data_IF_438483527088
#
_entry.id   IF_438483527088
#
_cell.length_a   1.000
_cell.length_b   1.000
_cell.length_c   1.000
_cell.angle_alpha   90.00
_cell.angle_beta   90.00
_cell.angle_gamma   90.00
#
_symmetry.space_group_name_H-M   'P 1'
#
loop_
_entity.id
_entity.type
_entity.pdbx_description
1 polymer ?
#
# COMPACT_ATOMS: atom_id res chain seq x y z
N UNK A 1 -0.13 -36.88 -6.83
CA UNK A 1 -0.74 -36.13 -6.57
C UNK A 1 -0.18 -35.13 -4.97
N UNK A 2 -0.91 -34.66 -4.62
CA UNK A 2 -0.28 -34.13 -3.83
C UNK A 2 -1.01 -34.73 -2.20
N UNK A 3 -0.53 -34.92 -0.86
CA UNK A 3 -0.66 -35.31 0.15
C UNK A 3 -0.48 -34.66 1.53
N UNK A 4 -1.96 -34.36 2.14
CA UNK A 4 -1.57 -33.80 3.64
C UNK A 4 0.15 -34.05 4.14
N UNK A 5 0.83 -32.54 4.82
CA UNK A 5 2.01 -33.01 5.09
C UNK A 5 3.02 -32.47 4.20
N UNK A 6 3.15 -32.84 2.67
CA UNK A 6 3.55 -32.42 1.25
C UNK A 6 4.19 -31.12 2.18
N UNK A 7 5.51 -30.78 1.17
CA UNK A 7 6.02 -29.42 1.54
C UNK A 7 6.04 -29.72 -0.05
N UNK A 8 6.02 -28.28 -0.75
CA UNK A 8 5.85 -28.15 -2.35
C UNK A 8 7.02 -26.61 -1.91
N UNK A 9 7.84 -26.43 -3.19
CA UNK A 9 9.04 -25.66 -3.64
C UNK A 9 8.59 -25.31 -4.85
N UNK A 10 8.74 -23.77 -5.05
CA UNK A 10 8.76 -23.12 -6.99
C UNK A 10 10.11 -23.98 -7.11
N UNK A 11 10.54 -24.79 -8.48
CA UNK A 11 11.66 -24.64 -8.99
C UNK A 11 12.17 -23.96 -9.89
N UNK A 12 11.48 -23.06 -10.21
CA UNK A 12 11.91 -21.71 -11.46
C UNK A 12 11.94 -20.53 -11.34
N UNK A 13 12.77 -19.30 -10.86
CA UNK A 13 12.25 -18.12 -10.73
C UNK A 13 12.26 -17.98 -9.08
N UNK A 14 11.11 -18.05 -8.34
CA UNK A 14 11.73 -17.79 -6.97
C UNK A 14 11.92 -19.28 -6.18
N UNK A 15 13.20 -19.61 -6.18
CA UNK A 15 13.42 -21.04 -5.90
C UNK A 15 13.57 -21.21 -4.43
N UNK A 16 13.61 -20.24 -3.73
CA UNK A 16 13.38 -20.35 -2.18
C UNK A 16 12.24 -20.14 -1.51
N UNK A 17 10.80 -20.11 -2.53
CA UNK A 17 9.58 -20.20 -1.61
C UNK A 17 9.35 -21.06 -1.22
N UNK A 18 8.51 -22.04 -0.36
CA UNK A 18 7.96 -23.35 0.15
C UNK A 18 6.60 -23.30 0.64
N UNK A 19 5.65 -23.74 0.74
CA UNK A 19 4.32 -23.80 1.26
C UNK A 19 4.58 -25.47 1.58
N UNK A 20 3.28 -25.16 3.04
CA UNK A 20 3.13 -26.94 3.66
C UNK A 20 1.29 -26.78 2.86
N UNK A 21 1.69 -28.35 2.51
CA UNK A 21 0.62 -29.08 2.15
C UNK A 21 -0.20 -29.00 3.29
N UNK A 22 -1.65 -28.40 3.36
CA UNK A 22 -2.84 -28.90 4.65
C UNK A 22 -3.71 -29.81 3.58
N UNK A 23 -4.67 -30.10 4.25
CA UNK A 23 -5.82 -31.18 4.31
C UNK A 23 -6.80 -30.76 2.99
N UNK A 24 -7.05 -29.49 2.79
CA UNK A 24 -8.03 -29.11 1.53
C UNK A 24 -7.23 -29.07 0.00
N UNK A 25 -6.06 -29.45 0.61
CA UNK A 25 -5.01 -29.58 -1.15
C UNK A 25 -4.65 -31.16 -1.28
N UNK A 26 -5.01 -31.70 -0.64
CA UNK A 26 -5.13 -33.41 -0.73
C UNK A 26 -5.35 -33.84 -2.08
N UNK A 27 -4.83 -34.67 -3.06
CA UNK A 27 -4.96 -35.00 -3.96
C UNK A 27 -4.88 -34.06 -5.23
N UNK A 28 -4.26 -32.56 -4.85
CA UNK A 28 -4.34 -32.13 -5.80
C UNK A 28 -3.15 -32.41 -6.78
N UNK A 29 -3.02 -32.12 -8.09
CA UNK A 29 -1.92 -32.35 -9.26
C UNK A 29 -0.96 -31.05 -8.60
N UNK A 30 0.41 -31.11 -9.35
CA UNK A 30 1.34 -30.34 -9.83
C UNK A 30 2.31 -29.80 -10.36
N UNK A 31 2.55 -29.34 -11.13
CA UNK A 31 3.61 -29.37 -13.06
C UNK A 31 4.87 -29.66 -12.01
N UNK A 32 5.56 -29.70 -13.13
CA UNK A 32 6.59 -29.83 -13.14
C UNK A 32 8.12 -28.78 -12.73
N UNK A 33 7.05 -27.57 -12.53
CA UNK A 33 7.32 -26.39 -12.25
C UNK A 33 7.54 -26.41 -10.32
N UNK A 34 7.08 -27.62 -10.04
CA UNK A 34 7.31 -27.70 -8.51
C UNK A 34 7.81 -28.79 -8.05
N UNK A 35 8.67 -28.51 -7.24
CA UNK A 35 9.35 -29.55 -6.21
C UNK A 35 8.51 -30.30 -5.13
N UNK A 36 8.25 -31.42 -4.75
CA UNK A 36 7.81 -32.18 -3.81
C UNK A 36 8.71 -32.93 -2.62
N UNK A 37 8.32 -32.60 -1.62
CA UNK A 37 9.27 -32.99 -0.13
C UNK A 37 7.97 -33.31 0.51
N UNK A 38 8.33 -35.24 0.74
CA UNK A 38 7.50 -35.97 1.51
C UNK A 38 8.73 -36.17 2.77
N UNK A 39 8.29 -35.58 4.09
CA UNK A 39 8.71 -35.73 5.19
C UNK A 39 8.67 -37.61 5.72
N UNK A 40 10.20 -37.69 6.49
CA UNK A 40 9.42 -39.22 7.19
C UNK A 40 8.93 -39.04 8.29
N UNK A 41 8.23 -40.22 9.11
CA UNK A 41 7.42 -40.13 10.00
C UNK A 41 7.85 -39.50 11.28
N UNK A 42 9.47 -39.69 11.49
CA UNK A 42 10.11 -38.75 12.63
C UNK A 42 9.87 -37.23 12.49
N UNK A 43 9.85 -36.45 11.49
CA UNK A 43 9.95 -35.14 11.06
C UNK A 43 8.55 -34.47 11.02
N UNK A 44 8.30 -33.45 11.91
CA UNK A 44 7.01 -32.80 12.00
C UNK A 44 6.95 -32.17 10.84
N UNK A 45 6.00 -32.17 9.66
CA UNK A 45 5.91 -31.43 8.54
C UNK A 45 5.89 -29.96 8.47
N UNK A 46 5.37 -29.53 9.79
CA UNK A 46 4.54 -28.43 9.80
C UNK A 46 6.13 -27.27 10.40
N UNK A 47 6.78 -28.03 11.24
CA UNK A 47 8.41 -27.76 11.42
C UNK A 47 9.20 -27.26 10.75
N UNK A 48 9.43 -28.11 9.87
CA UNK A 48 10.18 -28.61 8.77
C UNK A 48 10.07 -27.08 7.34
N UNK A 49 8.39 -27.28 7.18
CA UNK A 49 8.30 -26.02 6.25
C UNK A 49 8.76 -24.76 7.31
N UNK A 50 9.21 -24.84 8.48
CA UNK A 50 9.16 -23.22 8.93
C UNK A 50 11.25 -23.31 8.84
N UNK A 51 11.80 -24.69 9.18
CA UNK A 51 13.32 -24.37 8.89
C UNK A 51 13.42 -24.10 7.38
N UNK A 52 12.97 -24.62 6.18
CA UNK A 52 12.97 -24.13 5.20
C UNK A 52 12.94 -23.11 4.89
N UNK A 53 11.83 -22.41 5.96
CA UNK A 53 11.70 -20.91 5.22
C UNK A 53 12.09 -19.77 6.51
N UNK A 54 13.47 -20.46 6.93
CA UNK A 54 14.80 -19.72 7.70
C UNK A 54 15.38 -18.59 6.59
N UNK A 55 15.73 -18.01 6.64
CA UNK A 55 16.91 -17.22 6.32
C UNK A 55 18.06 -17.33 6.05
N UNK A 56 19.05 -18.28 6.10
CA UNK A 56 19.70 -18.80 5.92
C UNK A 56 19.53 -20.13 5.34
N UNK A 57 18.58 -21.09 5.23
CA UNK A 57 18.24 -21.43 4.15
C UNK A 57 17.96 -21.32 3.14
N UNK A 58 17.10 -20.45 2.97
CA UNK A 58 16.67 -19.76 1.65
C UNK A 58 18.14 -19.35 0.87
N UNK A 59 18.71 -18.49 1.59
CA UNK A 59 19.94 -18.15 0.92
C UNK A 59 20.63 -19.43 0.50
N UNK A 60 20.91 -20.45 0.92
CA UNK A 60 21.95 -21.79 0.87
C UNK A 60 21.10 -22.63 -0.74
N UNK A 61 19.75 -22.15 -0.53
CA UNK A 61 19.04 -22.50 -1.57
C UNK A 61 18.98 -21.91 -3.15
N UNK A 62 19.14 -20.38 -2.70
CA UNK A 62 19.55 -19.18 -4.08
C UNK A 62 20.87 -19.35 -4.33
N UNK A 63 21.91 -19.88 -3.54
CA UNK A 63 23.34 -19.80 -3.62
C UNK A 63 23.67 -20.82 -4.42
N UNK A 64 22.69 -22.17 -4.52
CA UNK A 64 22.93 -23.39 -5.19
C UNK A 64 22.11 -23.30 -6.38
N UNK A 65 20.90 -22.43 -6.92
CA UNK A 65 20.52 -22.75 -8.38
C UNK A 65 21.29 -22.46 -9.39
N UNK A 66 20.73 -22.86 -10.03
CA UNK A 66 21.56 -22.63 -11.74
C UNK A 66 21.00 -21.55 -12.53
N UNK A 67 21.40 -20.71 -13.12
CA UNK A 67 20.80 -19.80 -14.14
C UNK A 67 20.62 -18.48 -13.57
N UNK A 68 21.63 -17.52 -14.49
CA UNK A 68 21.16 -16.14 -13.67
C UNK A 68 20.33 -15.51 -13.87
N UNK A 69 19.49 -15.58 -15.10
CA UNK A 69 18.11 -14.87 -15.88
C UNK A 69 17.27 -15.58 -14.76
N UNK A 70 16.88 -16.56 -14.84
CA UNK A 70 15.69 -17.57 -14.72
C UNK A 70 16.50 -18.69 -13.35
N UNK A 71 16.93 -18.25 -12.45
CA UNK A 71 17.30 -19.47 -11.09
C UNK A 71 16.46 -20.70 -11.40
N UNK A 72 16.85 -21.73 -10.97
CA UNK A 72 16.25 -23.23 -11.33
C UNK A 72 16.91 -24.13 -10.03
N UNK A 73 16.06 -24.75 -9.45
CA UNK A 73 16.79 -25.87 -8.63
C UNK A 73 15.89 -27.04 -9.20
N UNK A 74 16.79 -28.21 -8.51
CA UNK A 74 16.20 -29.95 -8.78
C UNK A 74 16.72 -30.46 -7.72
N UNK A 75 15.95 -31.67 -7.65
CA UNK A 75 15.85 -32.45 -6.30
C UNK A 75 17.35 -32.87 -5.71
N UNK A 76 18.03 -33.12 -6.89
CA UNK A 76 19.93 -33.01 -6.05
C UNK A 76 20.28 -31.82 -4.93
N UNK A 77 19.53 -30.55 -6.06
CA UNK A 77 20.23 -29.45 -5.19
C UNK A 77 19.34 -29.24 -3.90
N UNK A 78 18.23 -29.43 -3.99
CA UNK A 78 17.25 -28.98 -2.81
C UNK A 78 17.78 -30.17 -1.58
N UNK A 79 18.07 -32.09 -2.02
CA UNK A 79 18.04 -32.59 -0.94
C UNK A 79 19.49 -32.53 -0.38
N UNK A 80 20.62 -32.08 -1.26
CA UNK A 80 22.09 -31.71 0.00
C UNK A 80 22.10 -30.01 0.16
N UNK A 81 20.50 -29.21 0.46
CA UNK A 81 20.22 -28.21 1.43
C UNK A 81 20.74 -28.77 2.93
N UNK A 82 21.94 -27.90 3.55
CA UNK A 82 21.82 -28.39 5.26
C UNK A 82 20.71 -27.46 5.72
N UNK A 83 19.93 -28.19 6.68
CA UNK A 83 19.15 -27.94 7.38
C UNK A 83 19.41 -28.37 9.44
N UNK A 84 19.50 -27.20 10.23
CA UNK A 84 19.33 -27.43 11.74
C UNK A 84 17.97 -28.03 12.74
N UNK A 85 17.56 -28.85 12.69
CA UNK A 85 16.56 -28.76 13.37
C UNK A 85 16.60 -30.07 14.70
N UNK A 86 15.36 -29.46 16.01
CA UNK A 86 15.69 -30.17 16.67
C UNK A 86 15.19 -32.00 16.45
N UNK A 87 15.88 -33.02 17.34
CA UNK A 87 15.58 -33.88 17.34
C UNK A 87 14.56 -34.83 17.90
N UNK A 88 13.83 -34.01 18.63
CA UNK A 88 13.08 -34.29 19.49
C UNK A 88 11.59 -33.67 18.79
N UNK A 89 10.84 -34.58 18.49
CA UNK A 89 9.56 -34.38 18.08
C UNK A 89 8.04 -33.68 18.88
N UNK A 90 8.55 -33.99 20.30
CA UNK A 90 7.38 -33.30 21.02
C UNK A 90 8.30 -31.93 20.86
N UNK A 91 9.55 -31.20 21.34
CA UNK A 91 9.87 -29.82 20.49
C UNK A 91 9.55 -29.51 18.78
N UNK A 92 9.95 -30.40 18.37
CA UNK A 92 9.07 -30.10 16.84
C UNK A 92 7.81 -29.34 16.59
N UNK A 93 6.77 -30.42 17.36
CA UNK A 93 5.79 -29.78 17.79
C UNK A 93 5.48 -28.18 18.61
N UNK A 94 6.18 -28.33 19.51
CA UNK A 94 5.51 -26.81 20.54
C UNK A 94 6.29 -25.79 19.41
N UNK A 95 6.98 -25.95 18.87
CA UNK A 95 7.80 -25.04 17.59
C UNK A 95 7.34 -24.64 16.31
N UNK A 96 6.36 -25.90 15.85
CA UNK A 96 5.23 -25.51 14.99
C UNK A 96 4.13 -24.87 15.16
N UNK A 97 3.63 -24.99 16.09
CA UNK A 97 2.41 -24.61 17.32
C UNK A 97 2.01 -23.04 17.58
N UNK A 98 3.51 -22.89 17.71
CA UNK A 98 3.61 -21.39 18.12
C UNK A 98 3.83 -20.31 17.17
N UNK A 99 4.64 -21.01 15.95
CA UNK A 99 4.84 -19.98 14.78
C UNK A 99 3.45 -20.24 13.93
N UNK A 100 3.10 -21.54 13.85
CA UNK A 100 1.52 -21.54 13.20
C UNK A 100 0.18 -20.12 14.09
N UNK A 101 0.34 -20.41 14.84
CA UNK A 101 -0.37 -19.26 15.91
C UNK A 101 -0.29 -18.12 15.64
N UNK A 102 1.41 -17.14 15.37
CA UNK A 102 1.40 -16.17 14.97
C UNK A 102 0.92 -16.03 13.03
N UNK A 103 1.41 -16.89 12.48
CA UNK A 103 0.81 -16.87 11.00
C UNK A 103 -0.70 -16.93 11.36
N UNK A 104 -1.71 -17.45 11.83
CA UNK A 104 -2.73 -17.27 12.11
C UNK A 104 -3.03 -15.79 12.24
N UNK A 105 -2.66 -15.08 13.61
CA UNK A 105 -2.86 -13.77 13.53
C UNK A 105 -2.37 -13.24 12.68
N UNK A 106 -1.20 -13.27 12.07
CA UNK A 106 -0.72 -12.33 10.85
C UNK A 106 -1.93 -12.52 9.73
N UNK A 107 -2.35 -13.77 9.48
CA UNK A 107 -3.53 -14.06 7.94
C UNK A 107 -4.86 -12.96 8.67
N UNK A 108 -4.92 -12.92 9.97
CA UNK A 108 -6.37 -12.56 10.46
C UNK A 108 -6.22 -11.16 10.71
N UNK A 109 -5.19 -10.82 10.79
CA UNK A 109 -4.25 -8.61 10.70
C UNK A 109 -4.60 -8.59 9.14
N UNK A 110 -4.07 -9.09 8.20
CA UNK A 110 -4.55 -8.86 7.06
C UNK A 110 -6.44 -8.79 6.76
N UNK A 111 -6.56 -9.72 7.28
CA UNK A 111 -8.06 -9.59 6.67
C UNK A 111 -8.85 -8.54 7.37
N UNK A 112 -8.56 -8.24 8.56
CA UNK A 112 -9.06 -6.97 9.41
C UNK A 112 -8.70 -5.54 8.80
N UNK A 113 -7.63 -5.68 8.36
CA UNK A 113 -6.82 -4.22 7.59
C UNK A 113 -7.74 -4.11 6.13
N UNK A 114 -8.21 -5.70 5.37
CA UNK A 114 -8.66 -5.37 4.50
C UNK A 114 -10.22 -5.04 4.37
N UNK A 115 -10.94 -5.59 5.52
CA UNK A 115 -12.24 -5.38 5.72
C UNK A 115 -12.40 -3.37 6.00
N UNK A 116 -11.33 -2.69 7.24
CA UNK A 116 -11.28 -1.58 7.73
C UNK A 116 -11.58 -0.91 6.20
N UNK A 117 -10.68 -1.19 5.33
CA UNK A 117 -10.61 -0.49 3.66
C UNK A 117 -11.54 -0.55 3.11
N UNK A 118 -12.11 -1.80 3.16
CA UNK A 118 -13.65 -1.89 2.57
C UNK A 118 -14.66 -0.49 3.12
N UNK A 119 -14.77 -0.90 4.36
CA UNK A 119 -15.72 -0.26 5.58
C UNK A 119 -15.46 1.45 4.60
N UNK A 120 -14.11 1.98 5.21
CA UNK A 120 -13.63 3.48 4.65
C UNK A 120 -14.33 3.53 3.25
N UNK A 121 -13.85 2.43 2.12
CA UNK A 121 -14.42 2.73 1.20
C UNK A 121 -15.93 3.13 0.95
N UNK A 122 -16.73 1.97 1.58
CA UNK A 122 -18.18 2.02 1.51
C UNK A 122 -18.73 3.59 2.31
N UNK A 123 -18.44 4.04 3.00
CA UNK A 123 -18.40 5.26 3.90
C UNK A 123 -18.68 6.43 2.89
N UNK A 124 -17.09 6.32 2.06
CA UNK A 124 -17.28 7.46 1.16
C UNK A 124 -18.25 7.31 0.18
N UNK A 125 -18.45 6.10 -0.57
CA UNK A 125 -19.37 6.08 -1.59
C UNK A 125 -20.76 6.56 -0.86
N UNK A 126 -21.18 6.14 0.26
CA UNK A 126 -22.10 6.60 0.63
C UNK A 126 -22.37 8.18 1.29
N UNK A 127 -21.60 8.47 1.46
CA UNK A 127 -21.61 10.04 1.55
C UNK A 127 -21.73 11.10 0.68
N UNK A 128 -20.85 10.57 -0.54
CA UNK A 128 -20.36 11.58 -1.77
C UNK A 128 -21.31 11.23 -2.90
N UNK A 129 -22.30 9.37 -2.55
CA UNK A 129 -22.94 9.69 -3.15
C UNK A 129 -24.60 10.52 -3.93
N UNK A 130 -24.76 11.73 -4.38
CA UNK A 130 -25.88 12.40 -4.77
C UNK A 130 -27.33 12.02 -4.36
N UNK A 131 -27.54 11.88 -3.41
CA UNK A 131 -28.95 11.32 -2.86
C UNK A 131 -29.96 12.52 -2.94
N UNK A 132 -29.55 13.89 -2.99
CA UNK A 132 -30.33 14.73 -2.93
C UNK A 132 -30.68 15.66 -4.09
N UNK A 133 -31.42 16.41 -4.94
CA UNK A 133 -31.61 17.62 -5.91
C UNK A 133 -30.70 18.62 -5.76
N UNK A 134 -30.15 19.17 -4.76
CA UNK A 134 -29.07 20.16 -4.57
C UNK A 134 -27.59 19.66 -4.67
N UNK A 135 -27.12 19.98 -5.77
CA UNK A 135 -25.33 19.89 -5.97
C UNK A 135 -25.10 21.37 -6.78
N UNK A 136 -24.29 21.88 -6.00
CA UNK A 136 -23.49 22.96 -6.45
C UNK A 136 -21.95 22.56 -7.36
N UNK A 137 -21.66 23.19 -7.96
CA UNK A 137 -20.61 22.88 -8.32
C UNK A 137 -19.02 23.21 -7.50
N UNK A 138 -18.38 22.31 -7.70
CA UNK A 138 -17.10 22.27 -6.36
C UNK A 138 -16.15 23.86 -6.57
N UNK A 139 -16.50 24.49 -7.76
CA UNK A 139 -16.12 25.63 -7.78
C UNK A 139 -16.82 27.13 -6.94
N UNK A 140 -17.64 26.57 -6.24
CA UNK A 140 -18.67 28.04 -5.97
C UNK A 140 -17.91 27.54 -4.40
N UNK A 141 -16.62 26.56 -3.87
CA UNK A 141 -16.57 26.05 -2.94
C UNK A 141 -14.83 26.30 -2.63
N UNK A 142 -13.87 26.32 -3.60
CA UNK A 142 -12.82 26.55 -3.79
C UNK A 142 -12.29 27.61 -4.25
N UNK A 143 -11.05 27.70 -3.81
CA UNK A 143 -10.57 29.04 -4.73
C UNK A 143 -8.86 28.43 -5.39
N UNK A 144 -8.66 29.45 -6.56
CA UNK A 144 -7.57 29.20 -6.68
C UNK A 144 -6.39 29.78 -5.90
N UNK A 145 -5.08 29.37 -5.92
CA UNK A 145 -3.91 29.97 -5.32
C UNK A 145 -2.90 30.10 -6.04
N UNK A 146 -2.17 31.05 -6.39
CA UNK A 146 -0.80 30.97 -7.07
C UNK A 146 0.28 31.84 -6.53
N UNK A 147 0.70 32.39 -5.38
CA UNK A 147 1.37 32.52 -4.88
C UNK A 147 2.91 32.27 -5.06
N UNK A 148 3.63 33.03 -5.53
CA UNK A 148 4.94 32.48 -5.77
C UNK A 148 6.17 32.55 -4.46
N UNK A 149 7.08 31.82 -4.89
CA UNK A 149 8.22 31.91 -3.70
C UNK A 149 9.50 32.80 -4.51
N UNK A 150 8.90 33.86 -4.77
CA UNK A 150 10.08 35.24 -5.45
C UNK A 150 10.85 35.68 -4.74
N UNK A 151 11.11 35.53 -3.19
CA UNK A 151 12.69 35.88 -2.58
C UNK A 151 12.92 34.00 -2.45
N UNK A 152 12.81 33.40 -2.68
CA UNK A 152 13.58 31.84 -2.89
C UNK A 152 13.43 31.55 -1.64
N UNK A 153 12.46 31.93 -0.36
CA UNK A 153 12.85 31.87 1.11
C UNK A 153 11.77 30.56 1.75
N UNK A 154 11.24 30.03 1.06
CA UNK A 154 11.12 28.64 1.26
C UNK A 154 11.37 27.45 -0.24
N UNK A 155 12.36 26.74 1.29
CA UNK A 155 13.49 25.64 0.51
C UNK A 155 13.02 24.18 0.29
N UNK A 156 11.53 24.25 1.38
CA UNK A 156 10.88 22.67 0.91
C UNK A 156 9.82 22.22 0.10
N UNK A 157 10.87 21.70 -0.85
CA UNK A 157 10.12 21.53 -2.47
C UNK A 157 9.15 20.27 -1.98
N UNK A 158 8.02 19.89 -2.45
CA UNK A 158 7.41 19.13 -2.49
C UNK A 158 6.47 18.94 -4.20
N UNK A 159 6.01 17.24 -4.30
CA UNK A 159 5.35 16.61 -4.80
C UNK A 159 4.19 16.03 -4.23
N UNK A 160 3.17 15.78 -5.46
CA UNK A 160 2.21 15.38 -4.91
C UNK A 160 2.30 13.73 -5.66
N UNK A 161 2.38 12.73 -4.64
CA UNK A 161 2.26 11.61 -4.83
C UNK A 161 0.80 10.89 -4.94
N UNK A 162 0.36 9.79 -5.87
CA UNK A 162 -0.90 9.39 -6.06
C UNK A 162 -1.38 8.31 -4.73
N UNK A 163 -0.02 7.90 -3.89
CA UNK A 163 0.02 7.16 -2.97
C UNK A 163 -0.12 7.76 -1.81
N UNK A 164 0.54 8.60 -1.19
CA UNK A 164 1.24 9.19 -0.07
C UNK A 164 0.52 10.72 0.25
N UNK A 165 0.36 11.18 -0.56
CA UNK A 165 -0.10 12.67 -0.77
C UNK A 165 1.23 13.94 -1.12
N UNK A 166 1.32 14.33 -0.22
CA UNK A 166 2.11 15.69 -0.48
C UNK A 166 3.46 14.80 0.25
N UNK A 167 4.50 14.37 -0.26
CA UNK A 167 5.88 14.38 0.20
C UNK A 167 7.44 15.24 -0.82
N UNK A 168 7.98 14.83 0.11
CA UNK A 168 9.54 15.51 -0.22
C UNK A 168 9.80 15.26 -1.53
N UNK A 169 10.16 15.66 -2.49
CA UNK A 169 10.61 16.21 -3.68
C UNK A 169 11.66 15.15 -3.99
N UNK A 170 12.52 14.94 -3.25
CA UNK A 170 13.84 14.12 -2.69
C UNK A 170 13.69 12.45 -2.89
N UNK A 171 12.47 12.54 -2.13
CA UNK A 171 11.87 11.07 -1.33
C UNK A 171 11.30 10.67 -3.01
N UNK A 172 10.73 11.16 -3.46
CA UNK A 172 9.45 11.01 -4.89
C UNK A 172 11.15 10.23 -6.28
N UNK A 173 11.99 10.84 -5.74
CA UNK A 173 13.05 10.63 -6.68
C UNK A 173 14.14 10.14 -6.56
N UNK A 174 14.25 9.05 -5.65
CA UNK A 174 15.78 8.43 -4.84
C UNK A 174 16.76 9.47 -4.52
N UNK A 175 16.19 10.43 -3.88
CA UNK A 175 17.33 11.33 -3.95
C UNK A 175 18.17 12.09 -4.89
N UNK A 176 17.40 12.01 -6.05
CA UNK A 176 17.45 12.72 -7.46
C UNK A 176 17.23 14.34 -6.43
N UNK A 177 18.15 15.35 -6.66
CA UNK A 177 17.75 16.88 -6.70
C UNK A 177 16.93 17.43 -8.22
N UNK A 178 15.62 17.24 -8.19
CA UNK A 178 15.32 16.96 -9.91
C UNK A 178 14.56 18.89 -9.64
N UNK A 179 14.49 19.33 -8.45
CA UNK A 179 13.89 20.33 -8.44
C UNK A 179 14.96 21.73 -9.15
N UNK A 180 14.30 22.81 -9.74
CA UNK A 180 15.35 23.75 -10.79
C UNK A 180 15.81 24.32 -9.42
N UNK A 181 17.36 24.96 -9.72
CA UNK A 181 17.40 25.61 -8.39
C UNK A 181 17.21 27.12 -8.24
N UNK A 182 16.63 27.95 -9.07
CA UNK A 182 15.62 28.71 -9.08
C UNK A 182 14.55 28.17 -8.78
N UNK A 183 13.96 28.10 -7.95
CA UNK A 183 12.29 28.00 -7.11
C UNK A 183 11.85 29.22 -7.14
N UNK A 184 12.10 30.50 -8.01
CA UNK A 184 11.42 31.53 -7.61
C UNK A 184 9.89 31.75 -8.19
N UNK A 185 9.28 31.04 -9.11
CA UNK A 185 8.31 30.63 -9.83
C UNK A 185 7.43 29.51 -9.19
N UNK A 186 8.29 28.15 -8.34
CA UNK A 186 7.38 27.51 -7.71
C UNK A 186 5.87 28.41 -6.50
N UNK A 187 5.11 27.62 -7.20
CA UNK A 187 4.14 27.99 -6.05
C UNK A 187 3.88 27.83 -5.13
N UNK A 188 3.66 28.50 -3.74
CA UNK A 188 3.72 28.65 -2.15
C UNK A 188 2.32 27.37 -1.59
N UNK A 189 2.44 26.67 -1.20
CA UNK A 189 0.85 26.01 -0.41
C UNK A 189 1.59 25.76 1.21
N UNK A 190 0.17 26.06 1.52
CA UNK A 190 0.10 25.83 2.88
C UNK A 190 -0.50 25.31 3.57
N UNK A 191 -0.97 24.74 5.04
CA UNK A 191 -1.37 23.59 5.86
C UNK A 191 -2.97 23.68 5.14
N UNK A 192 -3.77 22.19 4.77
CA UNK A 192 -4.67 22.75 3.98
C UNK A 192 -4.95 22.96 2.50
N UNK A 193 -3.87 23.52 2.02
CA UNK A 193 -4.34 23.90 0.89
C UNK A 193 -4.58 22.62 0.06
N UNK A 194 -4.70 22.38 -1.13
CA UNK A 194 -4.23 21.16 -2.06
C UNK A 194 -3.82 21.61 -3.54
N UNK A 195 -3.47 20.32 -3.96
CA UNK A 195 -2.65 20.44 -5.79
C UNK A 195 -2.71 19.18 -6.02
N UNK A 196 -2.95 19.77 -7.21
CA UNK A 196 -2.79 18.86 -8.13
C UNK A 196 -2.33 18.80 -9.32
N UNK A 197 -2.09 17.63 -9.78
CA UNK A 197 -1.16 17.27 -11.12
C UNK A 197 -1.95 17.60 -12.16
N UNK A 198 -2.78 18.25 -13.41
CA UNK A 198 -3.56 18.23 -14.54
C UNK A 198 -3.54 17.14 -15.51
N UNK A 199 -2.20 16.90 -15.68
CA UNK A 199 -1.91 15.84 -16.85
C UNK A 199 -2.01 14.04 -15.92
N UNK A 200 -2.09 14.12 -14.18
CA UNK A 200 -2.21 13.02 -13.75
C UNK A 200 -3.32 12.69 -12.67
N UNK A 201 -4.63 13.15 -12.90
CA UNK A 201 -5.67 13.41 -12.02
C UNK A 201 -6.50 12.32 -11.84
N UNK A 202 -5.79 11.58 -13.37
CA UNK A 202 -6.59 10.79 -13.68
C UNK A 202 -6.27 9.53 -13.12
N UNK A 203 -5.33 8.96 -12.41
CA UNK A 203 -4.22 8.55 -11.93
C UNK A 203 -4.13 8.80 -10.34
N UNK A 204 -4.87 9.60 -9.96
CA UNK A 204 -4.90 10.13 -8.20
C UNK A 204 -3.86 10.95 -7.29
N UNK A 205 -3.06 11.75 -9.11
CA UNK A 205 -2.15 13.10 -8.65
C UNK A 205 -2.78 14.56 -7.45
N UNK A 206 -3.60 14.50 -6.58
CA UNK A 206 -4.19 15.25 -5.98
C UNK A 206 -4.71 14.63 -4.79
N UNK A 207 -3.89 15.96 -3.99
CA UNK A 207 -3.74 15.86 -2.41
C UNK A 207 -4.04 17.01 -1.66
N UNK A 208 -4.30 16.67 -0.29
CA UNK A 208 -4.24 18.07 0.88
C UNK A 208 -3.17 18.15 1.26
N UNK A 209 -2.54 19.68 1.75
CA UNK A 209 -1.55 19.47 2.37
C UNK A 209 -1.44 19.08 3.82
N UNK A 210 -1.39 17.94 4.70
CA UNK A 210 -1.20 17.77 6.09
C UNK A 210 -0.28 17.79 6.68
N UNK A 211 0.89 16.94 6.25
CA UNK A 211 2.36 16.64 6.33
C UNK A 211 2.97 17.43 7.17
N UNK A 212 3.01 19.12 6.26
CA UNK A 212 4.28 20.11 6.40
C UNK A 212 2.54 20.93 6.32
N UNK A 213 3.78 22.45 7.26
CA UNK A 213 2.60 23.34 8.01
C UNK A 213 2.66 24.52 6.15
N UNK A 214 4.27 24.38 5.68
CA UNK A 214 4.56 24.79 4.49
C UNK A 214 5.04 24.23 3.65
N UNK A 215 4.87 24.28 2.56
CA UNK A 215 5.96 24.32 1.32
C UNK A 215 6.03 24.88 -0.07
N UNK A 216 6.47 24.29 -0.92
CA UNK A 216 6.70 25.14 -2.15
C UNK A 216 6.19 23.64 -3.68
N UNK A 217 5.52 23.65 -4.41
CA UNK A 217 5.17 22.55 -5.76
C UNK A 217 5.62 23.47 -7.01
N UNK A 218 6.38 22.48 -7.80
CA UNK A 218 6.38 23.02 -9.37
C UNK A 218 4.95 24.09 -9.99
N UNK A 219 5.63 24.79 -10.92
CA UNK A 219 4.63 25.77 -11.50
C UNK A 219 3.31 25.07 -11.78
N UNK A 220 3.37 23.47 -12.26
CA UNK A 220 2.88 22.73 -13.29
C UNK A 220 1.52 22.10 -12.73
N UNK A 221 1.62 22.01 -11.05
CA UNK A 221 0.06 22.09 -10.32
C UNK A 221 -0.65 22.84 -10.12
N UNK A 222 -1.45 23.05 -10.04
CA UNK A 222 -2.98 23.77 -10.43
C UNK A 222 -2.75 23.45 -8.41
N UNK A 223 -2.67 24.50 -7.74
CA UNK A 223 -3.02 25.14 -6.35
C UNK A 223 -4.37 25.18 -5.90
N UNK A 224 -5.15 25.07 -4.94
CA UNK A 224 -6.12 25.89 -4.66
C UNK A 224 -6.44 25.35 -3.20
N UNK A 225 -7.60 26.14 -2.09
CA UNK A 225 -7.95 25.84 -0.97
C UNK A 225 -9.33 26.02 -1.21
N UNK A 226 -9.89 25.52 -0.13
CA UNK A 226 -11.07 25.45 0.47
C UNK A 226 -12.07 27.14 1.09
N UNK A 227 -13.04 27.53 0.73
CA UNK A 227 -13.86 28.77 1.57
C UNK A 227 -13.69 27.81 3.00
N UNK A 228 -13.44 29.65 4.00
CA UNK A 228 -13.54 29.24 5.47
C UNK A 228 -14.89 28.05 5.94
N UNK A 229 -16.14 28.32 5.39
CA UNK A 229 -17.18 27.20 5.42
C UNK A 229 -17.53 26.21 5.15
N UNK A 230 -15.72 25.87 4.37
CA UNK A 230 -16.18 24.41 4.20
C UNK A 230 -15.27 24.00 4.98
N UNK A 231 -15.11 22.38 5.31
CA UNK A 231 -14.25 21.93 5.76
C UNK A 231 -13.32 21.05 4.78
N UNK A 232 -12.04 21.17 5.20
CA UNK A 232 -10.98 20.94 3.87
C UNK A 232 -11.10 19.21 4.18
N UNK A 233 -11.15 18.65 5.27
CA UNK A 233 -11.55 16.96 5.00
C UNK A 233 -12.45 16.31 4.42
N UNK A 234 -13.51 17.21 4.09
CA UNK A 234 -14.34 16.86 3.35
C UNK A 234 -14.40 17.01 2.23
N UNK A 235 -13.39 18.01 1.42
CA UNK A 235 -13.10 17.95 -0.21
C UNK A 235 -12.12 17.16 -0.20
N UNK A 236 -11.07 16.44 0.75
CA UNK A 236 -10.46 15.91 0.29
C UNK A 236 -11.03 14.17 0.13
N UNK A 237 -11.80 13.79 1.15
CA UNK A 237 -12.74 12.46 0.92
C UNK A 237 -13.32 12.69 -0.60
N UNK A 238 -14.19 13.53 -0.30
CA UNK A 238 -14.35 13.92 -2.02
C UNK A 238 -13.88 12.95 -3.61
N UNK A 239 -12.38 13.10 -3.05
CA UNK A 239 -11.98 13.19 -4.08
C UNK A 239 -11.38 11.44 -4.23
N UNK A 240 -11.66 11.05 -3.07
CA UNK A 240 -11.26 9.61 -3.16
C UNK A 240 -12.37 8.49 -3.77
N UNK A 241 -13.61 9.87 -3.59
CA UNK A 241 -14.71 8.86 -4.17
C UNK A 241 -14.96 8.73 -5.91
N UNK A 242 -15.66 7.45 -5.91
CA UNK A 242 -16.16 7.01 -7.56
C UNK A 242 -16.79 7.89 -7.82
N UNK A 243 -17.75 8.81 -7.63
CA UNK A 243 -18.45 9.69 -7.95
C UNK A 243 -17.35 10.73 -8.35
N UNK A 244 -16.63 11.62 -7.92
CA UNK A 244 -15.39 12.58 -8.04
C UNK A 244 -14.51 11.59 -9.72
N UNK A 245 -14.03 10.60 -9.45
CA UNK A 245 -13.59 9.62 -10.12
C UNK A 245 -14.28 9.91 -11.69
N UNK A 246 -15.82 9.08 -11.78
CA UNK A 246 -16.51 9.30 -12.95
C UNK A 246 -16.72 11.14 -13.13
N UNK A 247 -16.79 11.47 -12.47
CA UNK A 247 -16.78 12.99 -13.22
C UNK A 247 -15.43 13.40 -13.97
N UNK A 248 -13.97 13.66 -13.30
CA UNK A 248 -13.25 13.94 -13.99
C UNK A 248 -12.66 13.02 -15.62
N UNK A 249 -13.17 11.93 -15.26
CA UNK A 249 -12.90 11.09 -16.75
C UNK A 249 -14.03 11.90 -17.72
N UNK A 250 -15.38 12.23 -17.49
CA UNK A 250 -15.91 12.91 -18.48
C UNK A 250 -15.74 14.64 -19.43
N UNK A 251 -14.54 14.88 -18.30
CA UNK A 251 -13.95 16.65 -18.29
C UNK A 251 -12.44 16.58 -18.48
N UNK A 252 -12.03 15.51 -18.79
CA UNK A 252 -10.47 15.03 -19.15
C UNK A 252 -10.44 15.75 -20.78
N UNK A 253 -9.67 16.96 -21.24
CA UNK A 253 -9.21 17.78 -22.13
C UNK A 253 -7.96 17.06 -23.04
N UNK A 254 -7.51 16.81 -24.46
CA UNK A 254 -6.47 16.26 -24.84
C UNK A 254 -6.29 15.36 -25.14
N UNK A 255 -6.07 14.56 -26.64
CA UNK A 255 -5.69 13.56 -27.32
C UNK A 255 -4.68 12.47 -26.88
N UNK A 256 -3.61 13.25 -26.74
CA UNK A 256 -2.33 13.09 -26.56
C UNK A 256 -1.78 12.57 -25.03
N UNK A 257 -2.59 13.79 -23.89
CA UNK A 257 -2.54 14.14 -22.95
C UNK A 257 -3.28 14.75 -22.22
N UNK A 258 -4.22 13.74 -21.53
CA UNK A 258 -5.72 13.97 -20.71
C UNK A 258 -5.00 14.85 -20.09
N UNK A 259 -5.74 15.87 -19.85
CA UNK A 259 -5.45 16.76 -18.56
C UNK A 259 -6.79 17.90 -18.16
N UNK A 260 -6.94 17.62 -17.05
CA UNK A 260 -7.87 18.36 -16.39
C UNK A 260 -7.58 20.23 -15.83
N UNK A 261 -8.23 21.18 -16.36
CA UNK A 261 -7.95 22.41 -16.33
C UNK A 261 -8.53 22.59 -14.90
N UNK A 262 -8.20 23.58 -14.30
CA UNK A 262 -9.07 24.58 -12.82
C UNK A 262 -10.45 24.52 -12.96
N UNK A 263 -10.64 25.19 -14.21
CA UNK A 263 -12.52 25.21 -14.72
C UNK A 263 -12.85 23.81 -15.14
N UNK A 264 -12.41 22.56 -15.49
CA UNK A 264 -13.14 21.52 -15.23
C UNK A 264 -13.27 20.82 -14.13
N UNK A 265 -12.14 20.61 -13.12
CA UNK A 265 -12.19 20.71 -11.58
C UNK A 265 -13.91 21.88 -11.28
N UNK A 266 -13.43 22.96 -11.25
CA UNK A 266 -14.51 23.71 -10.69
C UNK A 266 -16.18 23.21 -11.03
N UNK A 267 -16.04 22.69 -12.23
CA UNK A 267 -17.77 22.42 -12.74
C UNK A 267 -17.97 21.03 -12.62
N UNK A 268 -17.56 20.12 -11.26
CA UNK A 268 -17.71 18.83 -11.14
C UNK A 268 -18.66 19.28 -9.80
N UNK A 269 -19.89 18.83 -10.08
CA UNK A 269 -21.10 18.75 -9.00
C UNK A 269 -20.81 17.96 -7.37
N UNK A 270 -21.32 18.71 -6.33
CA UNK A 270 -20.60 18.33 -5.15
C UNK A 270 -21.81 18.26 -4.58
N UNK A 271 -22.36 17.52 -3.43
CA UNK A 271 -23.29 17.94 -2.64
C UNK A 271 -22.29 18.36 -1.59
N UNK A 272 -23.06 19.62 -1.24
CA UNK A 272 -22.27 20.33 0.03
C UNK A 272 -23.23 20.24 1.10
N UNK A 273 -23.31 19.36 2.41
CA UNK A 273 -24.13 19.06 3.32
C UNK A 273 -23.64 21.12 4.16
N UNK A 274 -24.53 20.65 5.89
CA UNK A 274 -24.65 22.18 6.69
C UNK A 274 -22.42 21.67 6.93
N UNK A 275 -21.75 23.09 7.63
CA UNK A 275 -20.56 22.57 7.97
C UNK A 275 -20.24 21.72 9.31
N UNK A 276 -21.11 21.47 9.67
CA UNK A 276 -21.05 20.64 10.71
C UNK A 276 -21.25 19.09 10.28
N UNK A 277 -22.17 19.04 9.61
CA UNK A 277 -21.83 17.51 8.87
C UNK A 277 -21.09 17.51 7.68
N UNK A 278 -20.43 18.25 7.82
CA UNK A 278 -18.69 18.00 6.78
C UNK A 278 -17.74 17.44 7.87
N UNK A 279 -17.92 18.69 9.08
CA UNK A 279 -16.45 17.57 9.86
C UNK A 279 -17.02 16.51 10.10
N UNK A 280 -18.08 16.08 11.03
CA UNK A 280 -18.44 14.79 11.40
C UNK A 280 -18.34 13.91 10.33
N UNK A 281 -18.38 13.62 9.25
CA UNK A 281 -17.77 12.82 8.00
C UNK A 281 -16.43 13.14 8.09
N UNK A 282 -15.73 14.37 8.02
CA UNK A 282 -14.66 13.86 8.02
C UNK A 282 -13.67 13.43 9.25
N UNK A 283 -14.41 13.63 10.19
CA UNK A 283 -13.71 13.21 11.51
C UNK A 283 -14.39 11.36 11.71
N UNK A 284 -15.20 11.22 11.11
CA UNK A 284 -15.60 9.62 10.82
C UNK A 284 -14.68 8.52 10.17
N UNK A 285 -14.06 9.43 8.86
CA UNK A 285 -13.48 8.83 8.19
C UNK A 285 -11.65 9.25 8.31
N UNK A 286 -11.51 9.78 8.48
CA UNK A 286 -9.89 10.38 9.47
C UNK A 286 -9.89 9.18 10.80
N UNK A 287 -11.14 8.56 11.65
CA UNK A 287 -11.04 7.68 12.48
C UNK A 287 -10.82 6.89 12.11
N UNK A 288 -11.09 6.23 11.25
CA UNK A 288 -10.97 4.74 10.22
C UNK A 288 -9.40 4.53 9.75
N UNK A 289 -8.80 6.10 8.95
CA UNK A 289 -7.69 5.43 8.73
C UNK A 289 -6.67 5.95 9.51
N UNK A 290 -6.91 5.96 10.82
CA UNK A 290 -5.94 5.99 12.12
C UNK A 290 -5.80 4.84 12.45
N UNK A 291 -7.39 3.93 12.46
CA UNK A 291 -7.28 2.45 13.00
C UNK A 291 -6.54 1.63 12.15
N UNK A 292 -6.80 2.00 10.51
CA UNK A 292 -6.00 1.00 9.39
C UNK A 292 -4.79 1.10 9.55
N UNK A 293 -3.90 2.44 10.01
CA UNK A 293 -2.70 2.47 10.37
C UNK A 293 -2.51 1.77 11.51
N UNK A 294 -2.72 1.72 12.83
CA UNK A 294 -2.71 1.10 13.40
C UNK A 294 -2.36 0.22 13.40
N UNK A 295 -3.74 -0.84 12.69
CA UNK A 295 -4.06 -2.49 12.30
C UNK A 295 -2.62 -2.69 11.41
N UNK A 296 -2.07 -1.63 10.63
CA UNK A 296 -0.81 -1.45 9.66
C UNK A 296 0.42 -2.25 10.02
N UNK A 297 0.47 -0.73 11.31
CA UNK A 297 1.64 -0.49 12.20
C UNK A 297 1.36 -2.27 12.81
N UNK A 298 0.87 -2.44 13.66
CA UNK A 298 0.80 -4.06 14.46
C UNK A 298 0.89 -5.52 13.33
N UNK A 299 0.66 -5.22 12.42
CA UNK A 299 0.82 -6.29 10.87
C UNK A 299 2.47 -6.45 11.00
N UNK A 300 3.27 -5.22 10.79
CA UNK A 300 4.77 -5.07 10.73
C UNK A 300 5.70 -5.49 12.20
N UNK A 301 5.10 -5.32 13.18
CA UNK A 301 5.81 -5.96 14.22
C UNK A 301 5.26 -7.00 14.60
N UNK A 302 3.93 -8.42 14.00
CA UNK A 302 3.51 -9.56 14.50
C UNK A 302 4.72 -9.84 12.95
N UNK A 303 5.44 -9.70 12.04
CA UNK A 303 5.96 -10.11 11.06
C UNK A 303 7.73 -9.87 11.41
N UNK A 304 8.02 -8.69 12.06
CA UNK A 304 9.30 -8.71 12.92
C UNK A 304 9.07 -9.80 13.40
N UNK A 305 8.66 -10.09 14.53
CA UNK A 305 8.09 -11.23 15.61
C UNK A 305 8.61 -12.50 15.24
N UNK A 306 7.96 -12.72 14.11
CA UNK A 306 7.91 -13.90 13.20
C UNK A 306 9.47 -14.16 12.93
N UNK A 307 9.83 -12.96 12.10
CA UNK A 307 11.27 -13.17 11.91
C UNK A 307 12.32 -13.25 13.03
N UNK A 308 12.28 -12.49 13.82
CA UNK A 308 12.91 -12.64 15.20
C UNK A 308 12.58 -14.28 15.25
N UNK A 309 11.56 -15.08 15.78
CA UNK A 309 11.80 -16.34 16.39
C UNK A 309 11.85 -17.31 14.88
N UNK A 310 11.95 -17.09 14.07
CA UNK A 310 12.59 -18.37 13.13
C UNK A 310 13.96 -17.95 13.43
N UNK A 311 15.06 -16.84 13.18
CA UNK A 311 16.50 -16.67 13.80
C UNK A 311 16.53 -17.56 14.98
N UNK A 312 16.05 -17.04 16.08
CA UNK A 312 16.03 -17.55 17.27
C UNK A 312 16.41 -19.43 17.68
N UNK A 313 15.10 -19.82 16.70
CA UNK A 313 14.68 -21.08 17.05
C UNK A 313 15.20 -22.26 15.85
N UNK A 314 16.03 -21.83 15.13
CA UNK A 314 16.43 -22.68 13.79
C UNK A 314 18.32 -22.19 13.84
N UNK A 315 18.96 -21.77 15.07
CA UNK A 315 20.26 -21.74 15.08
C UNK A 315 21.44 -22.41 14.43
#
# INVERSE_FOLDING_TARGET
MLETDDIVFSRVGSVDINAHVEHVQQGWLFSGRVLRVRPIKSVNSLCLHYVLSTESVKRDIRNRAVGQTMPSINTPILSNTGIYMSQSEAEQKKIANLLSLIDERISTQNKIIEDLKKLKSAIIEIEYTPNTKTTSPIGDVIEQISKRNKNNAIQNVLSVSNRQGFIKQSEQFENRNVASEDTSNYKIVEQNDFAFNPARINVGSIARLTTFEKGIVSPMYVCFRTQENVAPEYIDYFFESKHFYCKIQKRLEGSVRQCLSFEGLCNIPLSLPSFEIQQRIGKRIFTLEQKIKMETDLLELLNKQKQYLLRQMFI
#
